data_IF_890142083411
#
_entry.id   IF_890142083411
#
_cell.length_a   1.000
_cell.length_b   1.000
_cell.length_c   1.000
_cell.angle_alpha   90.00
_cell.angle_beta   90.00
_cell.angle_gamma   90.00
#
_symmetry.space_group_name_H-M   'P 1'
#
loop_
_entity.id
_entity.type
_entity.pdbx_description
1 polymer ?
#
# COMPACT_ATOMS: atom_id res chain seq x y z
N UNK A 1 31.60 -4.01 0.03
CA UNK A 1 30.35 -2.92 0.74
C UNK A 1 29.91 -1.92 -0.22
N UNK A 2 28.57 -2.20 -0.05
CA UNK A 2 28.05 -1.19 -1.41
C UNK A 2 27.87 0.13 -0.76
N UNK A 3 27.99 0.88 -1.67
CA UNK A 3 28.30 2.66 -1.92
C UNK A 3 26.74 3.00 -1.34
N UNK A 4 26.60 4.28 -0.48
CA UNK A 4 25.37 4.67 -0.81
C UNK A 4 24.52 4.69 -1.46
N UNK A 5 24.78 5.09 -2.71
CA UNK A 5 23.41 5.20 -3.68
C UNK A 5 23.45 4.20 -4.38
N UNK A 6 24.02 3.10 -4.18
CA UNK A 6 23.91 1.60 -4.65
C UNK A 6 23.00 0.82 -3.75
N UNK A 7 22.81 1.11 -2.33
CA UNK A 7 22.24 0.83 -1.48
C UNK A 7 20.52 1.25 -1.86
N UNK A 8 20.45 3.03 -2.05
CA UNK A 8 19.18 3.65 -2.12
C UNK A 8 18.38 3.27 -3.16
N UNK A 9 19.17 2.94 -4.74
CA UNK A 9 18.82 2.12 -5.82
C UNK A 9 18.33 0.98 -5.65
N UNK A 10 18.78 -0.10 -4.93
CA UNK A 10 18.25 -1.10 -3.84
C UNK A 10 17.58 -1.51 -3.40
N UNK A 11 17.34 -0.47 -2.49
CA UNK A 11 15.87 -0.68 -1.22
C UNK A 11 15.10 -0.07 -2.21
N UNK A 12 14.70 0.88 -3.61
CA UNK A 12 13.94 1.82 -4.03
C UNK A 12 13.59 0.63 -5.34
N UNK A 13 13.56 -0.48 -5.56
CA UNK A 13 13.97 -1.32 -6.68
C UNK A 13 12.93 -2.86 -5.85
N UNK A 14 13.76 -2.88 -4.32
CA UNK A 14 12.92 -4.02 -3.57
C UNK A 14 11.08 -3.33 -3.42
N UNK A 15 11.16 -1.72 -3.44
CA UNK A 15 10.18 -1.34 -3.34
C UNK A 15 8.73 -1.61 -4.05
N UNK A 16 9.61 -0.91 -5.51
CA UNK A 16 8.61 -1.38 -6.39
C UNK A 16 8.60 -2.35 -7.24
N UNK A 17 8.78 -3.53 -6.75
CA UNK A 17 9.04 -4.70 -7.12
C UNK A 17 7.41 -5.41 -5.94
N UNK A 18 7.81 -4.91 -4.84
CA UNK A 18 6.78 -5.24 -3.83
C UNK A 18 5.75 -4.43 -4.20
N UNK A 19 5.36 -3.07 -4.61
CA UNK A 19 4.31 -2.40 -4.81
C UNK A 19 3.74 -2.88 -6.27
N UNK A 20 4.13 -3.58 -7.08
CA UNK A 20 3.59 -4.50 -8.48
C UNK A 20 2.66 -5.74 -7.69
N UNK A 21 3.51 -6.22 -6.84
CA UNK A 21 3.24 -7.52 -6.64
C UNK A 21 1.75 -7.73 -5.40
N UNK A 22 1.89 -6.31 -4.53
CA UNK A 22 1.00 -6.03 -3.22
C UNK A 22 -0.02 -5.66 -5.05
N UNK A 23 -0.24 -4.97 -5.74
CA UNK A 23 -1.58 -4.57 -6.69
C UNK A 23 -1.95 -5.85 -7.31
N UNK A 24 -1.06 -6.81 -7.84
CA UNK A 24 -1.84 -8.13 -8.41
C UNK A 24 -2.04 -8.64 -7.39
N UNK A 25 -2.09 -8.75 -5.82
CA UNK A 25 -2.98 -9.79 -4.94
C UNK A 25 -4.62 -9.87 -4.74
N UNK A 26 -5.57 -10.27 -5.45
CA UNK A 26 -6.78 -10.08 -5.28
C UNK A 26 -6.74 -9.91 -3.55
N UNK A 27 -7.67 -9.05 -3.11
CA UNK A 27 -8.35 -8.62 -1.94
C UNK A 27 -9.53 -10.07 -1.85
N UNK A 28 -10.14 -10.60 -2.64
CA UNK A 28 -11.26 -12.02 -2.56
C UNK A 28 -10.69 -13.15 -2.56
N UNK A 29 -9.42 -13.41 -2.79
CA UNK A 29 -9.01 -14.73 -2.74
C UNK A 29 -8.66 -15.34 -1.70
N UNK A 30 -8.75 -17.07 -1.55
CA UNK A 30 -8.48 -17.81 -0.39
C UNK A 30 -7.28 -16.91 0.53
N UNK A 31 -7.63 -18.11 1.92
CA UNK A 31 -6.74 -17.51 3.14
C UNK A 31 -5.47 -17.37 2.62
N UNK A 32 -4.82 -18.21 1.73
CA UNK A 32 -3.56 -18.51 1.69
C UNK A 32 -3.19 -17.00 0.76
N UNK A 33 -4.08 -16.10 0.23
CA UNK A 33 -3.65 -14.78 -0.51
C UNK A 33 -3.58 -13.99 0.78
N UNK A 34 -4.83 -14.22 1.51
CA UNK A 34 -4.55 -13.05 2.28
C UNK A 34 -3.24 -12.99 3.50
N UNK A 35 -2.90 -14.18 3.87
CA UNK A 35 -1.69 -14.69 4.04
C UNK A 35 -0.84 -14.19 3.58
N UNK A 36 -0.32 -14.24 1.90
CA UNK A 36 0.76 -13.57 1.25
C UNK A 36 0.49 -11.96 1.30
N UNK A 37 -0.50 -11.40 0.98
CA UNK A 37 -1.15 -10.32 0.92
C UNK A 37 -0.60 -9.59 2.62
N UNK A 38 -0.30 -9.73 3.61
CA UNK A 38 -0.26 -9.54 5.06
C UNK A 38 1.42 -9.30 4.74
N UNK A 39 1.80 -10.62 4.16
CA UNK A 39 3.55 -10.57 4.31
C UNK A 39 4.01 -9.77 3.41
N UNK A 40 3.34 -9.37 2.09
CA UNK A 40 3.98 -8.19 1.23
C UNK A 40 3.48 -7.20 1.67
N UNK A 41 2.85 -6.78 2.33
CA UNK A 41 2.40 -5.53 3.11
C UNK A 41 3.08 -5.31 4.03
N UNK A 42 3.49 -6.09 5.11
CA UNK A 42 4.34 -6.06 6.24
C UNK A 42 5.89 -5.44 5.57
N UNK A 43 6.32 -6.51 4.68
CA UNK A 43 7.97 -6.26 4.04
C UNK A 43 7.58 -4.87 3.13
N UNK A 44 6.82 -4.76 2.41
CA UNK A 44 6.77 -3.24 1.57
C UNK A 44 6.85 -2.35 2.84
N UNK A 45 6.24 -2.71 3.85
CA UNK A 45 5.78 -1.32 4.87
C UNK A 45 7.23 -0.89 5.31
N UNK A 46 8.20 -1.90 6.13
CA UNK A 46 9.43 -1.71 6.83
C UNK A 46 10.25 -1.00 5.81
N UNK A 47 10.06 -1.26 4.46
CA UNK A 47 10.71 -0.69 3.24
C UNK A 47 10.65 0.84 3.15
N UNK A 48 9.18 1.28 2.82
CA UNK A 48 8.76 2.23 3.12
C UNK A 48 8.95 3.46 4.12
N UNK A 49 9.18 3.04 5.15
CA UNK A 49 9.36 3.79 6.74
C UNK A 49 10.94 3.53 6.41
N UNK A 50 11.66 2.63 6.09
CA UNK A 50 12.80 3.63 6.06
C UNK A 50 13.44 3.97 4.58
N UNK A 51 12.73 4.47 3.59
CA UNK A 51 13.41 5.00 2.51
C UNK A 51 13.32 6.37 2.53
N UNK A 52 14.36 6.62 1.88
CA UNK A 52 14.77 8.51 1.92
C UNK A 52 13.47 9.13 1.16
N UNK A 53 12.97 10.14 1.86
CA UNK A 53 11.58 11.17 1.08
C UNK A 53 12.45 11.74 -0.30
N UNK A 54 12.19 11.71 -1.18
CA UNK A 54 12.69 12.18 -2.32
C UNK A 54 11.55 12.09 -3.87
N UNK A 55 12.06 13.00 -4.59
CA UNK A 55 11.34 12.82 -6.03
C UNK A 55 11.24 11.30 -6.34
N UNK A 56 12.35 10.51 -6.50
CA UNK A 56 12.28 8.89 -6.59
C UNK A 56 11.09 8.20 -6.00
N UNK A 57 10.96 8.23 -4.78
CA UNK A 57 10.01 8.04 -3.83
C UNK A 57 8.49 8.21 -4.21
N UNK A 58 8.36 9.37 -4.38
CA UNK A 58 7.20 10.10 -4.60
C UNK A 58 6.25 9.96 -6.17
N UNK A 59 7.73 9.64 -7.37
CA UNK A 59 7.24 9.27 -8.51
C UNK A 59 6.69 8.16 -8.26
N UNK A 60 7.25 6.94 -7.27
CA UNK A 60 6.61 5.33 -7.00
C UNK A 60 5.18 5.52 -7.05
N UNK A 61 5.28 6.25 -5.81
CA UNK A 61 3.89 6.38 -4.89
C UNK A 61 2.72 6.74 -5.67
N UNK A 62 3.36 7.53 -6.76
CA UNK A 62 2.08 8.22 -7.48
C UNK A 62 2.02 7.20 -8.77
N UNK A 63 2.51 6.07 -9.11
CA UNK A 63 2.50 5.75 -10.06
C UNK A 63 1.68 3.82 -9.15
N UNK A 64 1.58 3.55 -7.98
CA UNK A 64 1.42 2.35 -7.33
C UNK A 64 0.38 3.21 -5.96
N UNK A 65 -0.78 2.97 -6.26
CA UNK A 65 -1.62 3.40 -5.51
C UNK A 65 -1.68 2.37 -4.13
N UNK A 66 -1.42 1.25 -4.70
CA UNK A 66 -1.85 0.53 -3.02
C UNK A 66 -0.62 0.38 -2.30
N UNK A 67 0.73 1.28 -3.00
CA UNK A 67 2.01 1.57 -1.92
C UNK A 67 1.90 2.89 -1.34
N UNK A 68 1.14 3.75 -1.85
CA UNK A 68 0.78 5.35 -1.50
C UNK A 68 -0.14 4.93 -0.40
N UNK A 69 -1.02 4.31 -0.09
CA UNK A 69 -2.20 4.21 0.67
C UNK A 69 -1.52 3.24 1.97
N UNK A 70 -0.74 2.68 1.73
CA UNK A 70 0.70 2.20 2.85
C UNK A 70 1.13 2.96 3.64
N UNK A 71 2.23 3.46 2.68
CA UNK A 71 2.96 4.79 3.04
C UNK A 71 1.80 5.65 4.08
N UNK A 72 0.92 6.60 3.16
CA UNK A 72 -0.19 7.08 3.97
C UNK A 72 -0.29 6.58 5.45
N UNK A 73 -0.34 5.11 5.48
CA UNK A 73 -1.07 4.64 6.66
C UNK A 73 -0.36 4.48 7.48
N UNK A 74 1.19 4.59 7.35
CA UNK A 74 2.32 4.39 8.20
C UNK A 74 2.82 5.21 8.74
N UNK A 75 2.73 6.72 7.95
CA UNK A 75 3.30 8.08 8.52
C UNK A 75 1.40 9.04 8.85
N UNK A 76 0.72 7.92 9.07
CA UNK A 76 -0.50 8.56 9.48
C UNK A 76 -0.70 9.75 10.63
N UNK A 77 0.63 9.66 11.75
CA UNK A 77 0.22 10.68 12.94
C UNK A 77 1.41 12.17 12.32
N UNK A 78 2.03 11.91 11.28
CA UNK A 78 2.90 12.51 10.49
C UNK A 78 2.41 14.14 9.56
N UNK A 79 1.51 13.19 8.99
CA UNK A 79 0.73 13.39 7.32
C UNK A 79 -1.22 13.68 7.50
N UNK A 80 -1.36 14.29 8.02
CA UNK A 80 -2.91 14.33 8.11
C UNK A 80 -3.18 15.04 7.06
N UNK A 81 -3.46 14.49 5.75
CA UNK A 81 -4.19 14.62 4.72
C UNK A 81 -4.09 14.03 3.64
N UNK A 82 -4.54 12.40 2.93
CA UNK A 82 -4.94 11.84 1.90
C UNK A 82 -3.24 12.57 0.45
N UNK A 83 -2.84 11.66 0.44
CA UNK A 83 -1.92 12.12 -0.89
C UNK A 83 -2.91 11.56 -2.20
N UNK A 84 -3.45 10.95 -2.38
CA UNK A 84 -4.35 10.08 -3.24
C UNK A 84 -6.14 10.44 -2.79
N UNK A 85 -6.70 11.43 -4.12
CA UNK A 85 -7.82 11.56 -3.68
C UNK A 85 -9.35 10.86 -3.09
N UNK A 86 -9.62 11.33 -2.19
CA UNK A 86 -10.53 10.75 -1.23
C UNK A 86 -11.68 10.39 -1.67
N UNK A 87 -11.99 10.49 -3.04
CA UNK A 87 -12.97 9.49 -3.65
C UNK A 87 -13.05 7.78 -3.87
N UNK A 88 -11.59 7.72 -4.26
CA UNK A 88 -11.41 6.53 -4.41
C UNK A 88 -11.84 5.27 -3.05
N UNK A 89 -11.26 6.18 -1.49
CA UNK A 89 -11.32 5.90 -0.01
C UNK A 89 -12.66 5.75 0.34
N UNK A 90 -13.47 6.24 -0.41
CA UNK A 90 -15.11 7.16 0.05
C UNK A 90 -15.74 5.62 -0.60
N UNK A 91 -15.17 5.30 -1.92
CA UNK A 91 -16.31 4.30 -3.22
C UNK A 91 -15.63 2.79 -1.86
N UNK A 92 -14.77 2.22 -1.76
CA UNK A 92 -14.49 1.44 -0.89
C UNK A 92 -15.48 1.15 0.56
N UNK A 93 -15.42 2.24 1.27
CA UNK A 93 -16.29 2.45 2.39
C UNK A 93 -17.86 2.37 1.90
N UNK A 94 -17.88 3.23 0.97
CA UNK A 94 -19.28 3.00 0.81
C UNK A 94 -19.67 1.28 0.01
N UNK A 95 -19.24 1.04 -0.75
CA UNK A 95 -18.75 -0.53 -0.98
C UNK A 95 -19.31 -1.61 0.65
N UNK A 96 -18.22 -1.57 1.21
CA UNK A 96 -18.00 -2.24 2.65
C UNK A 96 -19.38 -1.70 3.28
N UNK A 97 -20.30 -0.76 3.37
CA UNK A 97 -21.84 -0.24 4.23
C UNK A 97 -22.27 -1.18 3.39
N UNK A 98 -22.58 -1.12 2.40
CA UNK A 98 -23.95 -1.74 1.81
C UNK A 98 -23.66 -2.94 1.76
N UNK A 99 -22.40 -3.70 1.36
CA UNK A 99 -22.43 -5.44 1.63
C UNK A 99 -22.89 -5.86 2.94
N UNK A 100 -22.55 -4.97 4.22
CA UNK A 100 -22.69 -5.25 5.40
C UNK A 100 -24.43 -4.98 6.09
N UNK A 101 -24.70 -3.96 4.77
CA UNK A 101 -25.97 -3.76 5.10
C UNK A 101 -27.53 -4.86 4.21
N UNK A 102 -26.62 -5.14 3.31
CA UNK A 102 -26.94 -6.60 2.57
C UNK A 102 -27.06 -7.83 3.30
N UNK A 103 -26.07 -8.14 3.76
CA UNK A 103 -25.83 -9.60 4.81
C UNK A 103 -26.62 -9.39 6.04
N UNK A 104 -26.78 -8.42 6.80
CA UNK A 104 -27.97 -7.96 8.01
C UNK A 104 -29.33 -8.09 7.70
N UNK A 105 -29.80 -7.63 5.92
CA UNK A 105 -31.14 -7.96 5.78
C UNK A 105 -31.49 -9.04 5.37
N UNK A 106 -30.54 -10.36 5.25
CA UNK A 106 -30.76 -11.62 4.50
C UNK A 106 -30.80 -12.91 6.28
N UNK A 107 -30.72 -11.96 6.98
CA UNK A 107 -31.65 -12.95 8.06
C UNK A 107 -33.29 -12.68 8.28
#
# INVERSE_FOLDING_TARGET
MPTRPERLHHDLGAVLALARLLERLDPGASERAAAQYRQVASTLGALLDAAEPGPALNALLDAHPAAAELYENLHYAQAGLCRHALGASLGSEIAAVDLIRRARTRR
#
